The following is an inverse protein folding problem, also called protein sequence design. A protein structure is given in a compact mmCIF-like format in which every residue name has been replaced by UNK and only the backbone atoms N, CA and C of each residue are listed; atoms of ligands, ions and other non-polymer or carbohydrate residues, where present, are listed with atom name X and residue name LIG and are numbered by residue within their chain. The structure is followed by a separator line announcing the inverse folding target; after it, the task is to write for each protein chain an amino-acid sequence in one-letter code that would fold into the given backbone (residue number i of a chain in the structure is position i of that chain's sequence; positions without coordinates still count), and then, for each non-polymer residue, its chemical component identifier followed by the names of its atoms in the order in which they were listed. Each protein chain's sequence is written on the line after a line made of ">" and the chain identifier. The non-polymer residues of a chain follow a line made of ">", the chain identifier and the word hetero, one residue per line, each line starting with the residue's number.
data_IF_519396726647
#
_entry.id   IF_519396726647
#
_cell.length_a   1.000
_cell.length_b   1.000
_cell.length_c   1.000
_cell.angle_alpha   90.00
_cell.angle_beta   90.00
_cell.angle_gamma   90.00
#
_symmetry.space_group_name_H-M   'P 1'
#
loop_
_entity.id
_entity.type
_entity.pdbx_description
1 polymer ?
#
# COMPACT_ATOMS: atom_id res chain seq x y z
N UNK A 1 22.92 14.74 -2.96
CA UNK A 1 21.63 14.88 -3.90
C UNK A 1 21.44 15.90 -4.26
N UNK A 2 20.97 16.51 -4.72
CA UNK A 2 20.15 17.95 -4.90
C UNK A 2 18.92 18.19 -4.66
N UNK A 3 18.38 18.85 -3.95
CA UNK A 3 16.94 18.89 -3.72
C UNK A 3 15.88 18.44 -4.41
N UNK A 4 15.88 18.85 -5.31
CA UNK A 4 15.43 19.07 -7.01
C UNK A 4 14.86 17.44 -7.49
N UNK A 5 16.54 16.95 -7.16
CA UNK A 5 16.23 15.56 -7.72
C UNK A 5 15.50 14.74 -6.66
N UNK A 6 15.42 14.82 -5.49
CA UNK A 6 14.75 14.28 -4.30
C UNK A 6 13.07 14.75 -4.77
N UNK A 7 12.60 15.93 -4.81
CA UNK A 7 11.60 16.06 -4.95
C UNK A 7 11.47 15.94 -5.95
N UNK A 8 11.62 15.34 -7.48
CA UNK A 8 11.13 15.16 -8.72
C UNK A 8 10.79 13.91 -8.65
N UNK A 9 11.77 12.88 -7.70
CA UNK A 9 11.26 11.73 -7.44
C UNK A 9 9.64 11.13 -6.43
N UNK A 10 9.00 12.21 -6.58
CA UNK A 10 7.87 12.40 -5.07
C UNK A 10 6.79 12.26 -6.09
N UNK A 11 7.01 12.92 -7.38
CA UNK A 11 5.88 12.69 -8.77
C UNK A 11 5.30 11.70 -9.57
N UNK A 12 4.29 11.64 -9.76
CA UNK A 12 4.13 10.00 -10.77
C UNK A 12 5.10 9.73 -11.69
N UNK A 13 5.39 8.66 -11.82
CA UNK A 13 6.72 7.74 -12.87
C UNK A 13 6.58 9.05 -14.22
N UNK A 14 5.33 9.32 -14.87
CA UNK A 14 4.40 9.50 -16.26
C UNK A 14 4.73 11.09 -16.23
N UNK A 15 4.81 11.79 -14.82
CA UNK A 15 5.35 12.85 -14.89
C UNK A 15 6.74 13.46 -14.99
N UNK A 16 7.44 12.57 -13.95
CA UNK A 16 8.72 12.35 -13.63
C UNK A 16 9.31 12.27 -15.75
N UNK A 17 8.96 11.51 -15.78
CA UNK A 17 9.45 10.80 -17.51
C UNK A 17 9.35 11.88 -18.40
N UNK A 18 8.22 12.89 -18.46
CA UNK A 18 7.54 13.86 -19.19
C UNK A 18 8.17 14.85 -19.00
N UNK A 19 7.96 15.39 -18.03
CA UNK A 19 8.41 16.74 -17.01
C UNK A 19 9.17 17.04 -16.18
N UNK A 20 10.08 15.94 -16.03
CA UNK A 20 11.25 16.16 -14.88
C UNK A 20 12.15 16.95 -14.85
N UNK A 21 12.85 17.44 -16.24
CA UNK A 21 13.90 18.18 -16.43
C UNK A 21 13.11 19.72 -16.25
N UNK A 22 12.46 19.98 -16.52
CA UNK A 22 11.40 21.35 -16.51
C UNK A 22 10.87 21.90 -14.88
N UNK A 23 10.85 20.67 -14.35
CA UNK A 23 10.40 21.13 -12.81
C UNK A 23 11.57 20.90 -12.09
N UNK A 24 12.67 20.29 -12.61
CA UNK A 24 14.15 20.39 -11.86
C UNK A 24 14.49 21.89 -11.87
N UNK A 25 14.70 22.43 -13.36
CA UNK A 25 15.16 23.43 -13.32
C UNK A 25 14.04 24.82 -12.81
N UNK A 26 12.79 24.60 -12.55
CA UNK A 26 12.25 25.43 -11.77
C UNK A 26 12.52 25.39 -10.38
N UNK A 27 12.41 24.13 -9.81
CA UNK A 27 12.85 24.05 -8.65
C UNK A 27 14.18 24.31 -7.93
N UNK A 28 15.11 24.44 -8.88
CA UNK A 28 16.37 24.54 -8.80
C UNK A 28 16.52 26.22 -8.65
N UNK A 29 15.69 27.44 -9.22
CA UNK A 29 15.66 28.63 -9.75
C UNK A 29 14.65 29.24 -9.00
N UNK A 30 13.64 28.41 -8.62
CA UNK A 30 12.58 28.88 -7.30
C UNK A 30 13.39 28.64 -5.89
N UNK A 31 13.99 27.64 -5.40
CA UNK A 31 15.32 27.76 -4.58
C UNK A 31 13.76 26.77 -3.36
N UNK A 32 14.74 26.91 -1.82
CA UNK A 32 13.75 26.41 -0.97
C UNK A 32 12.32 26.72 -0.66
N UNK A 33 12.28 27.66 -1.25
CA UNK A 33 10.75 28.28 -0.57
C UNK A 33 9.98 27.54 -1.66
N UNK A 34 10.22 26.75 -2.68
CA UNK A 34 9.15 26.43 -3.14
C UNK A 34 9.07 24.70 -2.95
N UNK A 35 10.10 24.34 -2.68
CA UNK A 35 10.05 23.02 -2.01
C UNK A 35 8.71 22.50 -1.75
N UNK A 36 7.90 23.11 -0.69
CA UNK A 36 6.94 22.69 0.33
C UNK A 36 5.80 22.69 -0.95
N UNK A 37 5.55 23.66 -1.80
CA UNK A 37 4.41 23.87 -2.69
C UNK A 37 4.59 22.61 -3.65
N UNK A 38 6.07 22.84 -4.20
CA UNK A 38 6.55 21.18 -5.02
C UNK A 38 6.03 19.81 -4.83
N UNK A 39 6.54 19.47 -3.30
CA UNK A 39 5.22 18.34 -2.58
C UNK A 39 4.51 18.33 -2.96
N UNK A 40 3.89 19.76 -2.43
CA UNK A 40 2.10 19.20 -2.29
C UNK A 40 1.29 19.05 -3.63
N UNK A 41 2.18 20.12 -4.60
CA UNK A 41 2.04 19.45 -5.97
C UNK A 41 2.23 18.27 -6.50
N UNK A 42 3.21 17.58 -6.42
CA UNK A 42 3.16 15.66 -6.86
C UNK A 42 2.27 15.41 -5.70
N UNK A 43 1.73 15.66 -4.45
CA UNK A 43 0.67 14.99 -3.91
C UNK A 43 -0.48 15.06 -4.69
N UNK A 44 -0.81 16.33 -5.02
CA UNK A 44 -2.38 16.66 -5.74
C UNK A 44 -2.21 15.76 -6.32
N UNK A 45 -0.91 15.30 -7.47
CA UNK A 45 -1.24 14.40 -9.10
C UNK A 45 -1.32 13.36 -8.33
N UNK A 46 -1.16 12.81 -7.29
CA UNK A 46 -1.06 11.27 -6.85
C UNK A 46 -2.68 10.96 -6.68
N UNK A 47 -2.95 11.97 -6.36
CA UNK A 47 -4.76 11.75 -5.87
C UNK A 47 -5.23 12.15 -7.16
N UNK A 48 -4.98 12.83 -8.32
CA UNK A 48 -5.88 12.92 -9.74
C UNK A 48 -4.89 12.06 -10.73
N UNK A 49 -5.12 10.85 -11.31
CA UNK A 49 -4.25 10.04 -11.63
C UNK A 49 -4.68 10.26 -13.25
N UNK A 50 -5.99 10.64 -13.32
CA UNK A 50 -6.18 11.30 -14.84
C UNK A 50 -5.90 12.27 -15.19
N UNK A 51 -5.10 13.12 -14.44
CA UNK A 51 -4.25 14.15 -15.29
C UNK A 51 -3.34 14.14 -15.42
N UNK A 52 -2.50 12.51 -15.52
CA UNK A 52 -0.82 11.77 -15.68
C UNK A 52 -1.46 11.34 -17.49
N UNK A 53 0.17 12.15 -17.99
CA UNK A 53 0.08 11.86 -19.45
C UNK A 53 0.41 10.09 -19.29
N UNK A 54 -0.34 9.71 -20.16
CA UNK A 54 -0.09 8.13 -20.65
C UNK A 54 1.18 8.05 -22.17
N UNK A 55 2.24 7.96 -21.58
CA UNK A 55 3.31 7.39 -22.60
C UNK A 55 3.39 5.75 -22.89
N UNK A 56 2.90 5.04 -22.15
CA UNK A 56 2.09 3.63 -22.58
C UNK A 56 0.83 3.08 -22.06
N UNK A 57 0.20 2.93 -23.21
CA UNK A 57 -1.02 2.17 -22.56
C UNK A 57 -1.44 1.41 -21.21
N UNK A 58 -2.18 1.98 -20.54
CA UNK A 58 -2.54 1.09 -18.93
C UNK A 58 -1.23 1.44 -18.01
N UNK A 59 -0.56 2.38 -18.36
CA UNK A 59 0.64 2.63 -17.52
C UNK A 59 -0.15 3.62 -16.29
N UNK A 60 -1.00 4.42 -16.10
CA UNK A 60 -1.86 4.52 -15.54
C UNK A 60 -2.56 3.49 -14.01
N UNK A 61 -3.38 2.89 -15.00
CA UNK A 61 -3.74 1.91 -14.35
C UNK A 61 -2.95 0.46 -13.26
N UNK A 62 -1.58 0.21 -13.92
CA UNK A 62 -0.39 -0.33 -13.34
C UNK A 62 -0.15 0.29 -11.82
N UNK A 63 -0.05 1.74 -12.10
CA UNK A 63 0.43 2.47 -10.75
C UNK A 63 -0.04 2.55 -10.13
N UNK A 64 -1.87 2.73 -10.02
CA UNK A 64 -2.81 2.76 -9.14
C UNK A 64 -2.99 1.27 -8.81
N UNK A 65 -2.87 0.26 -9.51
CA UNK A 65 -2.94 -0.91 -8.77
C UNK A 65 -1.92 -1.28 -7.93
N UNK A 66 -0.81 -0.94 -7.83
CA UNK A 66 0.12 -1.18 -7.57
C UNK A 66 0.15 -0.44 -5.65
N UNK A 67 -0.23 1.00 -6.16
CA UNK A 67 -0.49 2.17 -4.99
C UNK A 67 -1.90 0.92 -4.28
N UNK A 68 -2.80 0.39 -4.86
CA UNK A 68 -3.40 0.02 -3.97
C UNK A 68 -3.03 -1.03 -2.77
N UNK A 69 -2.51 -1.53 -3.64
CA UNK A 69 -1.35 -2.95 -3.04
C UNK A 69 -0.86 -2.58 -2.01
N UNK A 70 0.13 -1.12 -2.03
CA UNK A 70 0.61 -0.34 -1.23
C UNK A 70 0.36 0.06 0.11
N UNK A 71 -1.50 0.54 -0.09
CA UNK A 71 -2.05 0.67 0.47
C UNK A 71 -2.66 -0.64 1.55
N UNK A 72 -2.89 -1.55 1.02
CA UNK A 72 -3.04 -2.72 1.74
C UNK A 72 -2.22 -3.67 2.90
N UNK A 73 -0.91 -3.29 2.29
CA UNK A 73 0.43 -3.62 3.15
C UNK A 73 0.43 -2.98 3.99
N UNK A 74 0.28 -1.51 3.91
CA UNK A 74 0.30 -0.45 5.21
C UNK A 74 -1.04 -0.91 6.16
N UNK A 75 -1.70 -0.91 5.67
CA UNK A 75 -3.06 -1.42 6.72
C UNK A 75 -2.91 -2.52 7.33
N UNK A 76 -2.19 -3.56 6.90
CA UNK A 76 -2.15 -4.95 7.31
C UNK A 76 -0.92 -4.87 8.42
N UNK A 77 0.03 -3.78 8.02
CA UNK A 77 1.31 -3.54 9.22
C UNK A 77 0.64 -2.75 10.32
N UNK A 78 -0.35 -1.88 10.00
CA UNK A 78 -0.98 -1.03 11.10
C UNK A 78 -1.61 -1.45 11.89
N UNK A 79 -2.85 -2.72 11.33
CA UNK A 79 -3.52 -3.52 11.45
C UNK A 79 -2.63 -4.39 12.78
N UNK A 80 -1.51 -4.92 12.10
CA UNK A 80 -0.22 -5.83 13.21
C UNK A 80 0.13 -5.33 14.04
N UNK A 81 0.44 -3.96 14.13
CA UNK A 81 0.92 -2.85 15.06
C UNK A 81 -0.01 -2.67 16.09
N UNK A 82 -1.32 -2.20 15.88
CA UNK A 82 -2.22 -2.17 16.65
C UNK A 82 -2.44 -3.54 17.73
N UNK A 83 -2.34 -4.86 17.37
CA UNK A 83 -2.27 -6.11 17.62
C UNK A 83 -3.67 -6.14 17.98
N UNK A 84 -4.07 -7.18 19.15
CA UNK A 84 -5.67 -7.64 19.13
C UNK A 84 -6.52 -6.35 19.96
N UNK A 85 -7.05 -6.32 18.88
CA UNK A 85 -7.96 -4.44 19.28
C UNK A 85 -9.84 -4.82 18.12
N UNK A 86 -10.53 -3.50 18.45
CA UNK A 86 -11.31 -3.96 17.89
C UNK A 86 -11.53 -3.85 16.06
N UNK A 87 -10.72 -3.83 15.46
CA UNK A 87 -10.25 -4.67 14.49
C UNK A 87 -9.91 -5.93 13.64
N UNK A 88 -9.94 -6.45 15.06
CA UNK A 88 -9.12 -7.90 14.70
C UNK A 88 -10.92 -8.73 14.10
N UNK A 89 -10.37 -9.31 12.98
CA UNK A 89 -11.42 -10.21 12.58
C UNK A 89 -11.63 -11.32 13.51
N UNK A 90 -12.59 -11.60 14.05
CA UNK A 90 -13.29 -12.62 14.71
C UNK A 90 -14.36 -13.30 13.85
N UNK A 91 -14.16 -14.63 14.15
CA UNK A 91 -15.29 -15.37 13.62
C UNK A 91 -16.41 -15.25 13.97
N UNK A 92 -16.41 -15.77 15.74
CA UNK A 92 -17.22 -14.85 17.02
C UNK A 92 -18.15 -13.81 17.05
N UNK A 93 -17.79 -12.80 16.10
CA UNK A 93 -18.53 -11.25 16.23
C UNK A 93 -17.99 -10.62 14.78
N UNK A 94 -18.80 -11.48 13.59
CA UNK A 94 -19.12 -10.68 11.87
C UNK A 94 -18.90 -9.54 12.01
N UNK A 95 -19.33 -8.45 12.92
CA UNK A 95 -19.66 -7.28 12.66
C UNK A 95 -18.25 -6.40 12.67
N UNK A 96 -17.42 -6.78 13.64
CA UNK A 96 -16.06 -6.55 14.01
C UNK A 96 -15.35 -7.03 12.19
N UNK A 97 -15.76 -8.22 11.21
CA UNK A 97 -14.72 -7.96 10.66
C UNK A 97 -15.91 -7.62 9.44
N UNK A 98 -16.69 -6.69 9.45
CA UNK A 98 -17.70 -6.41 8.17
C UNK A 98 -16.83 -5.38 7.43
N UNK A 99 -15.71 -4.74 7.70
CA UNK A 99 -14.66 -3.78 7.05
C UNK A 99 -14.06 -4.82 6.27
N UNK A 100 -13.71 -5.82 6.20
CA UNK A 100 -13.01 -6.78 5.24
C UNK A 100 -13.30 -7.20 4.03
N UNK A 101 -14.61 -7.42 4.28
CA UNK A 101 -15.38 -8.00 2.92
C UNK A 101 -15.31 -6.50 1.98
N UNK A 102 -15.64 -5.81 1.62
CA UNK A 102 -15.33 -4.46 0.97
C UNK A 102 -13.89 -4.52 0.27
N UNK A 103 -12.66 -4.27 1.28
CA UNK A 103 -11.60 -4.02 1.29
C UNK A 103 -11.27 -5.59 0.40
N UNK A 104 -11.05 -7.09 1.04
CA UNK A 104 -11.07 -8.46 -0.44
C UNK A 104 -11.54 -7.88 -1.50
N UNK A 105 -13.12 -7.92 -1.34
CA UNK A 105 -14.21 -7.27 -2.61
C UNK A 105 -13.23 -6.06 -3.57
N UNK A 106 -12.54 -5.17 -3.53
CA UNK A 106 -11.98 -4.19 -3.92
C UNK A 106 -10.73 -4.54 -4.05
N UNK A 107 -10.04 -5.76 -3.79
CA UNK A 107 -8.54 -6.15 -3.78
C UNK A 107 -8.96 -7.65 -4.81
N UNK A 108 -9.74 -7.95 -4.75
CA UNK A 108 -10.67 -9.36 -5.81
C UNK A 108 -10.40 -8.31 -7.20
N UNK A 109 -11.37 -6.88 -7.49
CA UNK A 109 -11.92 -6.26 -8.20
C UNK A 109 -10.19 -6.07 -9.28
N UNK A 110 -9.36 -5.45 -8.26
CA UNK A 110 -8.22 -4.82 -8.63
C UNK A 110 -6.54 -5.66 -9.46
N UNK A 111 -7.10 -7.25 -8.94
CA UNK A 111 -6.26 -8.36 -9.44
C UNK A 111 -6.14 -8.45 -10.66
N UNK A 112 -4.99 -8.42 -11.50
CA UNK A 112 -5.00 -8.35 -13.23
C UNK A 112 -5.88 -9.81 -13.40
N UNK A 113 -6.04 -9.50 -14.56
CA UNK A 113 -6.78 -11.03 -15.16
C UNK A 113 -6.09 -11.34 -16.42
N UNK A 114 -4.83 -12.50 -15.57
CA UNK A 114 -4.39 -13.37 -16.57
C UNK A 114 -5.43 -13.90 -17.73
N UNK A 115 -4.73 -13.60 -18.86
CA UNK A 115 -5.66 -14.31 -19.76
C UNK A 115 -5.13 -15.82 -19.78
N UNK A 116 -5.81 -17.23 -19.28
CA UNK A 116 -5.57 -18.19 -18.37
C UNK A 116 -5.02 -19.30 -19.73
N UNK A 117 -3.63 -18.82 -19.98
CA UNK A 117 -2.35 -19.65 -20.53
C UNK A 117 -1.77 -20.25 -19.35
N UNK A 118 -1.71 -21.97 -19.18
CA UNK A 118 -0.84 -22.50 -18.50
C UNK A 118 0.76 -21.82 -18.56
N UNK A 119 1.52 -21.65 -19.50
CA UNK A 119 2.86 -21.41 -19.51
C UNK A 119 3.13 -19.73 -18.89
N UNK A 120 1.87 -18.69 -19.11
CA UNK A 120 2.01 -17.46 -18.76
C UNK A 120 1.99 -17.45 -16.99
N UNK A 121 1.05 -18.67 -16.51
CA UNK A 121 0.63 -18.94 -15.05
C UNK A 121 2.17 -19.22 -14.19
N UNK A 122 2.32 -20.13 -15.09
CA UNK A 122 3.97 -20.96 -14.67
C UNK A 122 5.21 -19.80 -14.58
N UNK A 123 5.16 -18.63 -15.32
CA UNK A 123 6.09 -17.56 -15.15
C UNK A 123 6.04 -16.76 -14.01
N UNK A 124 4.53 -16.67 -14.46
CA UNK A 124 4.23 -15.71 -13.05
C UNK A 124 4.48 -16.37 -11.97
N UNK A 125 4.36 -17.70 -11.44
CA UNK A 125 4.22 -18.27 -10.60
C UNK A 125 6.02 -18.54 -9.94
N UNK A 126 6.46 -18.83 -11.22
CA UNK A 126 7.75 -18.76 -10.85
C UNK A 126 8.40 -17.24 -10.16
N UNK A 127 8.38 -16.01 -11.06
CA UNK A 127 8.40 -15.01 -10.83
C UNK A 127 7.76 -14.48 -9.43
N UNK A 128 6.87 -14.74 -8.86
CA UNK A 128 6.28 -14.70 -7.91
C UNK A 128 6.69 -15.49 -6.46
N UNK A 129 7.13 -16.81 -7.00
CA UNK A 129 7.87 -17.32 -5.77
C UNK A 129 9.76 -16.87 -5.72
N UNK A 130 10.17 -16.65 -7.07
CA UNK A 130 11.61 -15.69 -6.59
C UNK A 130 11.79 -14.57 -6.01
N UNK A 131 9.95 -13.63 -6.25
CA UNK A 131 10.34 -12.82 -5.27
C UNK A 131 9.69 -12.56 -4.13
N UNK A 132 9.08 -14.01 -3.67
CA UNK A 132 8.92 -13.64 -2.09
C UNK A 132 9.46 -14.91 -1.75
N UNK A 133 10.31 -15.76 -1.94
CA UNK A 133 11.38 -16.65 -1.80
C UNK A 133 12.13 -15.82 -0.58
N UNK A 134 12.85 -14.77 -0.70
CA UNK A 134 13.86 -13.98 0.21
C UNK A 134 12.75 -14.05 1.50
N UNK A 135 11.30 -12.81 1.25
CA UNK A 135 11.32 -12.87 2.48
C UNK A 135 10.15 -13.63 3.24
N UNK A 136 9.76 -14.76 2.73
CA UNK A 136 9.23 -16.15 3.25
C UNK A 136 10.63 -16.98 4.10
N UNK A 137 11.58 -17.56 3.43
CA UNK A 137 12.78 -18.03 4.19
C UNK A 137 13.00 -17.15 5.36
N UNK A 138 13.38 -16.20 5.41
CA UNK A 138 13.45 -14.91 6.49
C UNK A 138 12.73 -15.13 7.56
N UNK A 139 11.06 -15.38 7.42
CA UNK A 139 9.83 -15.24 8.00
C UNK A 139 9.86 -16.52 8.59
N UNK A 140 10.27 -17.53 7.93
CA UNK A 140 10.25 -18.77 8.61
C UNK A 140 11.57 -19.33 9.62
N UNK A 141 12.49 -18.96 9.31
CA UNK A 141 13.92 -18.46 10.13
C UNK A 141 13.73 -17.97 11.00
N UNK A 142 12.90 -16.38 11.31
CA UNK A 142 12.23 -16.31 12.75
C UNK A 142 11.36 -17.19 13.38
N UNK A 143 10.36 -17.88 12.78
CA UNK A 143 9.25 -18.84 13.57
C UNK A 143 10.17 -19.33 13.96
N UNK A 144 11.47 -20.30 13.22
CA UNK A 144 11.96 -21.55 13.82
C UNK A 144 13.02 -21.20 15.06
N UNK A 145 13.52 -19.65 15.23
CA UNK A 145 14.35 -19.35 16.19
C UNK A 145 13.11 -18.94 17.50
N UNK A 146 12.52 -18.82 16.98
CA UNK A 146 10.90 -18.41 18.09
C UNK A 146 11.00 -19.56 18.72
N UNK A 147 10.45 -21.09 18.07
CA UNK A 147 9.91 -22.14 18.30
C UNK A 147 11.00 -22.85 19.24
N UNK A 148 12.06 -22.85 18.76
CA UNK A 148 13.50 -23.86 18.84
C UNK A 148 13.43 -23.45 21.11
N UNK A 149 12.52 -22.83 21.44
CA UNK A 149 12.67 -23.07 23.52
C UNK A 149 14.32 -22.59 23.87
N UNK A 150 14.85 -22.37 22.99
CA UNK A 150 16.44 -21.91 23.23
C UNK A 150 16.58 -20.47 24.08
N UNK A 151 15.00 -20.08 23.94
CA UNK A 151 15.12 -18.06 24.68
C UNK A 151 14.09 -18.30 26.00
N UNK A 152 14.02 -19.33 26.40
CA UNK A 152 13.14 -19.47 28.05
C UNK A 152 13.85 -17.62 28.82
N UNK A 153 14.06 -17.17 28.73
CA UNK A 153 14.31 -15.71 28.83
C UNK A 153 14.97 -14.90 28.18
N UNK A 154 14.89 -14.46 26.73
CA UNK A 154 16.02 -13.37 26.16
C UNK A 154 16.21 -12.82 26.64
N UNK A 155 17.58 -11.86 26.78
CA UNK A 155 18.33 -11.31 27.12
C UNK A 155 17.85 -10.03 26.45
N UNK A 156 17.33 -9.06 27.44
CA UNK A 156 16.37 -7.63 26.70
C UNK A 156 16.52 -7.45 24.82
N UNK A 157 18.29 -6.87 24.44
CA UNK A 157 18.80 -7.04 23.22
C UNK A 157 18.06 -8.18 22.28
N UNK A 158 18.14 -8.94 22.48
CA UNK A 158 17.82 -10.55 21.75
C UNK A 158 16.37 -10.33 21.52
N UNK A 159 15.47 -9.87 22.55
CA UNK A 159 14.22 -9.21 22.13
C UNK A 159 13.92 -8.45 21.18
N UNK A 160 14.98 -7.32 21.40
CA UNK A 160 14.74 -6.33 20.42
C UNK A 160 15.31 -6.23 19.25
N UNK A 161 16.40 -6.81 19.04
CA UNK A 161 16.77 -7.41 17.63
C UNK A 161 16.15 -7.82 16.93
N UNK A 162 15.07 -9.23 17.61
CA UNK A 162 14.00 -10.66 16.87
C UNK A 162 13.02 -9.30 16.77
N UNK A 163 12.55 -8.37 17.08
CA UNK A 163 11.13 -7.67 16.79
C UNK A 163 11.78 -6.61 15.69
N UNK A 164 12.92 -6.53 15.90
CA UNK A 164 13.42 -5.57 14.30
C UNK A 164 13.37 -6.21 13.39
N UNK A 165 14.12 -7.16 13.35
CA UNK A 165 14.29 -8.06 12.25
C UNK A 165 12.82 -8.55 11.79
N UNK A 166 11.88 -9.01 12.66
CA UNK A 166 10.72 -9.47 12.26
C UNK A 166 9.63 -7.82 11.16
N UNK A 167 9.95 -6.75 12.10
CA UNK A 167 8.86 -5.52 10.92
C UNK A 167 9.81 -5.16 10.11
N UNK A 168 11.59 -5.88 9.76
CA UNK A 168 12.00 -5.38 8.78
C UNK A 168 11.94 -6.13 7.25
N UNK A 169 11.56 -7.71 7.90
CA UNK A 169 11.08 -8.93 6.90
C UNK A 169 9.87 -8.70 6.34
N UNK A 170 8.52 -7.94 7.72
CA UNK A 170 7.28 -7.60 6.48
C UNK A 170 7.42 -6.21 5.84
N UNK A 171 8.25 -5.25 6.45
CA UNK A 171 8.37 -4.23 5.41
C UNK A 171 9.26 -4.75 3.76
N UNK A 172 9.72 -5.53 3.94
CA UNK A 172 10.40 -5.97 2.76
C UNK A 172 9.53 -7.31 1.90
N UNK A 173 9.32 -8.05 2.73
CA UNK A 173 7.71 -8.73 2.16
C UNK A 173 6.86 -7.62 1.49
N UNK A 174 5.90 -6.36 2.20
CA UNK A 174 5.44 -5.58 1.60
C UNK A 174 6.34 -4.86 0.36
N UNK A 175 7.73 -4.64 0.08
CA UNK A 175 8.10 -3.98 -0.73
C UNK A 175 8.00 -4.64 -2.28
N UNK A 176 8.30 -6.06 -2.16
CA UNK A 176 8.38 -7.25 -2.60
C UNK A 176 7.34 -7.45 -3.37
N UNK A 177 6.17 -7.12 -2.56
CA UNK A 177 4.90 -7.53 -3.03
C UNK A 177 4.68 -6.33 -4.54
N UNK A 178 4.56 -4.67 -3.68
CA UNK A 178 4.80 -3.85 -4.59
C UNK A 178 5.62 -3.98 -6.05
N UNK A 179 6.93 -4.44 -5.92
CA UNK A 179 7.59 -4.52 -6.90
C UNK A 179 7.13 -6.12 -8.13
N UNK A 180 6.84 -7.01 -7.33
CA UNK A 180 5.85 -7.58 -8.10
C UNK A 180 4.98 -7.28 -8.56
N UNK A 181 3.76 -6.87 -8.01
CA UNK A 181 2.67 -6.19 -8.79
C UNK A 181 2.80 -5.39 -10.35
N UNK A 182 4.16 -4.02 -10.13
CA UNK A 182 4.60 -3.38 -10.59
C UNK A 182 5.21 -4.23 -11.81
N UNK A 183 5.78 -5.25 -11.66
CA UNK A 183 6.78 -5.90 -12.68
C UNK A 183 5.76 -6.91 -13.46
N UNK A 184 4.67 -7.74 -12.61
CA UNK A 184 3.72 -8.44 -13.51
C UNK A 184 2.68 -7.52 -13.95
N UNK A 185 2.51 -6.74 -13.88
CA UNK A 185 1.76 -5.53 -14.74
C UNK A 185 1.87 -5.77 -15.92
N UNK A 186 3.34 -5.44 -16.59
CA UNK A 186 4.26 -5.65 -18.00
C UNK A 186 3.36 -6.79 -18.58
N UNK A 187 3.56 -8.09 -18.25
CA UNK A 187 3.03 -9.06 -18.51
C UNK A 187 1.54 -9.40 -18.91
N UNK A 188 0.97 -8.86 -17.82
CA UNK A 188 -0.62 -9.09 -17.59
C UNK A 188 -1.59 -7.80 -17.57
N UNK A 189 -2.98 -8.16 -18.71
CA UNK A 189 -3.53 -7.57 -18.61
C UNK A 189 -4.43 -6.68 -17.15
N UNK A 190 -4.25 -5.35 -17.16
CA UNK A 190 -4.36 -4.41 -16.28
C UNK A 190 -5.97 -4.24 -16.18
N UNK A 191 -6.77 -4.32 -14.90
CA UNK A 191 -7.89 -3.92 -14.96
C UNK A 191 -8.67 -2.80 -15.49
N UNK A 192 -9.59 -2.78 -16.26
CA UNK A 192 -10.07 -1.62 -16.75
C UNK A 192 -10.68 -0.51 -16.13
N UNK A 193 -10.69 1.18 -16.62
CA UNK A 193 -10.88 2.12 -15.75
C UNK A 193 -11.92 1.63 -14.58
N UNK A 194 -13.15 0.88 -15.28
CA UNK A 194 -14.40 1.30 -14.18
C UNK A 194 -14.34 -0.11 -13.69
N UNK A 195 -13.53 -0.89 -13.67
CA UNK A 195 -13.01 -1.86 -12.99
C UNK A 195 -12.59 -1.49 -11.57
N UNK A 196 -10.94 -1.23 -12.07
CA UNK A 196 -10.35 -0.03 -11.17
C UNK A 196 -11.09 1.06 -10.43
N UNK A 197 -12.06 2.18 -10.53
CA UNK A 197 -12.90 2.75 -9.84
C UNK A 197 -13.99 1.71 -9.05
N UNK A 198 -14.03 0.78 -9.64
CA UNK A 198 -15.15 -0.27 -8.52
C UNK A 198 -14.08 -0.35 -7.30
N UNK A 199 -12.88 -1.27 -7.59
CA UNK A 199 -12.16 -1.76 -6.83
C UNK A 199 -11.66 -0.51 -5.71
N UNK A 200 -11.44 0.55 -6.25
CA UNK A 200 -11.15 2.30 -4.96
C UNK A 200 -12.28 2.43 -4.37
N UNK A 201 -13.20 2.29 -4.77
CA UNK A 201 -14.59 2.27 -4.13
C UNK A 201 -14.60 1.43 -3.09
N UNK A 202 -14.77 0.37 -3.42
CA UNK A 202 -14.80 -0.61 -2.36
C UNK A 202 -14.07 -0.81 -1.08
N UNK A 203 -12.23 -0.48 -1.65
CA UNK A 203 -11.72 -0.18 -0.66
C UNK A 203 -11.49 1.32 0.32
N UNK A 204 -12.38 2.30 -0.19
CA UNK A 204 -12.48 3.72 0.68
C UNK A 204 -13.76 3.35 1.24
N UNK A 205 -14.42 2.29 1.23
CA UNK A 205 -15.64 2.06 1.36
C UNK A 205 -15.31 0.96 3.01
N UNK A 206 -14.48 0.19 3.09
CA UNK A 206 -13.67 -0.84 3.89
C UNK A 206 -13.11 0.11 4.93
N UNK A 207 -12.01 1.17 4.55
CA UNK A 207 -11.28 1.96 5.19
C UNK A 207 -12.10 2.81 5.46
N UNK A 208 -13.13 3.26 5.53
CA UNK A 208 -14.17 4.29 6.01
C UNK A 208 -14.99 3.53 7.19
N UNK A 209 -15.22 2.22 6.81
CA UNK A 209 -15.63 1.52 8.21
C UNK A 209 -15.07 1.37 9.04
N UNK A 210 -14.13 0.60 8.81
CA UNK A 210 -12.51 0.31 9.44
C UNK A 210 -12.16 1.74 10.62
N UNK A 211 -12.25 3.09 10.65
CA UNK A 211 -12.10 3.98 10.53
C UNK A 211 -13.01 4.61 11.58
N UNK A 212 -14.60 3.92 11.02
CA UNK A 212 -15.75 4.50 11.84
C UNK A 212 -15.80 3.52 13.15
N UNK A 213 -15.05 2.11 12.86
CA UNK A 213 -15.16 1.51 14.21
C UNK A 213 -14.12 1.64 15.48
N UNK A 214 -12.75 2.18 14.56
CA UNK A 214 -11.72 2.53 15.59
C UNK A 214 -12.51 3.71 16.37
N UNK A 215 -12.85 4.56 15.49
CA UNK A 215 -13.67 5.90 16.31
C UNK A 215 -14.57 5.29 17.26
N UNK A 216 -15.46 4.79 17.34
CA UNK A 216 -16.62 4.16 17.99
C UNK A 216 -16.07 3.66 19.27
N UNK A 217 -14.91 2.26 18.96
CA UNK A 217 -14.39 2.07 20.11
C UNK A 217 -13.54 2.93 20.66
N UNK A 218 -13.00 3.93 20.49
CA UNK A 218 -12.39 4.45 20.75
C UNK A 218 -13.27 6.05 21.53
N UNK A 219 -14.46 5.89 21.99
CA UNK A 219 -15.28 6.18 22.47
C UNK A 219 -15.60 5.39 24.05
N UNK A 220 -15.08 4.27 23.89
CA UNK A 220 -15.71 3.31 24.99
C UNK A 220 -14.73 3.32 25.97
N UNK A 221 -13.59 3.32 25.30
CA UNK A 221 -12.12 3.13 26.29
C UNK A 221 -11.57 4.34 26.03
N UNK A 222 -11.36 5.48 26.99
CA UNK A 222 -10.21 6.70 26.83
C UNK A 222 -9.13 6.44 26.82
N UNK A 223 -8.06 6.93 26.20
CA UNK A 223 -6.92 6.95 25.73
C UNK A 223 -5.80 5.84 25.44
N UNK A 224 -6.05 5.74 23.87
CA UNK A 224 -5.07 5.00 23.29
C UNK A 224 -4.67 6.05 21.64
N UNK A 225 -3.62 6.92 22.27
CA UNK A 225 -3.07 7.87 21.08
C UNK A 225 -2.72 6.76 19.89
N UNK A 226 -2.39 5.89 19.95
CA UNK A 226 -2.36 4.30 18.63
C UNK A 226 -3.63 4.90 17.94
N UNK A 227 -4.90 4.19 18.69
CA UNK A 227 -6.11 4.11 17.94
C UNK A 227 -6.16 5.83 17.62
N UNK A 228 -6.19 6.36 17.77
CA UNK A 228 -6.74 8.01 17.32
C UNK A 228 -5.60 8.02 15.88
N UNK A 229 -4.48 8.13 16.09
CA UNK A 229 -4.08 7.34 14.88
C UNK A 229 -3.97 6.86 13.75
N UNK A 230 -4.32 5.93 14.51
CA UNK A 230 -5.04 4.87 13.28
C UNK A 230 -6.00 4.99 12.61
N UNK A 231 -7.36 5.61 13.12
CA UNK A 231 -8.35 6.18 13.11
C UNK A 231 -8.27 7.18 11.56
N UNK A 232 -7.14 8.43 12.42
CA UNK A 232 -7.36 9.13 11.46
C UNK A 232 -5.82 8.59 10.14
N UNK A 233 -5.35 7.83 10.46
CA UNK A 233 -4.31 7.09 9.28
C UNK A 233 -5.55 6.05 7.91
N UNK A 234 -6.49 5.57 8.67
CA UNK A 234 -7.64 4.96 7.66
C UNK A 234 -8.52 5.70 7.19
N UNK A 235 -9.19 7.42 8.10
CA UNK A 235 -10.08 7.59 7.39
C UNK A 235 -9.10 8.83 6.12
N UNK A 236 -7.44 8.93 6.31
CA UNK A 236 -6.77 9.70 5.63
C UNK A 236 -6.68 9.15 4.14
N UNK A 237 -6.85 7.85 4.48
CA UNK A 237 -6.13 6.59 3.34
C UNK A 237 -7.33 6.08 3.02
N UNK A 238 -9.04 6.33 3.06
CA UNK A 238 -10.01 6.01 2.45
C UNK A 238 -10.52 7.40 1.67
N UNK A 239 -10.11 8.85 2.13
CA UNK A 239 -10.18 9.40 1.52
C UNK A 239 -9.36 10.09 0.24
N UNK A 240 -7.86 9.61 0.24
CA UNK A 240 -7.56 9.84 -0.29
C UNK A 240 -7.47 8.25 -1.88
N UNK A 241 -8.09 7.34 -1.41
CA UNK A 241 -8.50 5.98 -2.11
C UNK A 241 -10.18 6.51 -3.05
N UNK A 242 -10.46 7.06 -2.45
CA UNK A 242 -11.82 7.95 -2.78
C UNK A 242 -11.97 8.86 -3.88
N UNK A 243 -10.92 9.81 -4.03
CA UNK A 243 -10.47 10.87 -4.52
C UNK A 243 -10.60 10.81 -5.64
N UNK A 244 -9.05 9.59 -5.61
CA UNK A 244 -8.40 9.21 -7.08
C UNK A 244 -9.34 7.92 -7.74
N UNK A 245 -10.17 7.27 -7.16
CA UNK A 245 -11.38 6.92 -7.56
C UNK A 245 -12.24 7.35 -8.43
N UNK A 246 -12.91 8.88 -7.92
CA UNK A 246 -13.87 9.67 -8.73
C UNK A 246 -12.76 10.59 -9.63
N UNK A 247 -11.73 10.48 -9.12
CA UNK A 247 -10.84 11.33 -10.86
C UNK A 247 -10.88 9.94 -12.09
N UNK A 248 -10.61 8.56 -11.71
CA UNK A 248 -10.37 7.41 -12.40
C UNK A 248 -12.40 7.59 -13.39
N UNK A 249 -13.16 7.99 -12.70
CA UNK A 249 -14.82 8.02 -13.33
C UNK A 249 -14.85 8.98 -14.62
N UNK A 250 -13.72 9.71 -14.39
CA UNK A 250 -14.07 11.14 -15.26
C UNK A 250 -13.02 10.71 -17.20
N UNK A 251 -12.33 9.37 -16.82
CA UNK A 251 -12.03 8.95 -18.09
C UNK A 251 -13.30 7.97 -19.45
#
# INVERSE_FOLDING_TARGET
>A
MRASAVLIRLYPPAIRERWGSDIADEVDRAGPRSWFNTAVGAGKLWLHPSDWPETVAGQTSRVVATALVAVGVVLTLSLRAAGAGPLTANIDHPASSAWLIPILTGVVLAVPSPALSVPVLGRLVAVAARTLAPPGLLFAALCLVANLGSLDSPVCPVRVLLLVCYWVTLCFGGIRLCVLVARAGRVVAMPSGPRLHLALMFVATGLAVAAVQSFAAAFREPSEVGLALMTCGLATSATAVLIAGMDLRRR
#
